data_IF_445354995700
#
_entry.id   IF_445354995700
#
_cell.length_a   1.000
_cell.length_b   1.000
_cell.length_c   1.000
_cell.angle_alpha   90.00
_cell.angle_beta   90.00
_cell.angle_gamma   90.00
#
_symmetry.space_group_name_H-M   'P 1'
#
loop_
_entity.id
_entity.type
_entity.pdbx_description
1 polymer ?
#
# COMPACT_ATOMS: atom_id res chain seq x y z
N UNK A 1 -19.78 10.52 51.59
CA UNK A 1 -19.88 10.82 49.72
C UNK A 1 -18.57 11.24 49.51
N UNK A 2 -17.41 10.74 48.94
CA UNK A 2 -16.36 11.29 48.44
C UNK A 2 -16.37 11.62 47.07
N UNK A 3 -16.65 13.33 46.91
CA UNK A 3 -16.62 13.68 45.90
C UNK A 3 -14.88 13.95 45.14
N UNK A 4 -13.87 13.42 46.36
CA UNK A 4 -12.50 14.21 45.99
C UNK A 4 -11.13 13.26 45.52
N UNK A 5 -11.44 11.93 45.35
CA UNK A 5 -10.59 10.33 44.85
C UNK A 5 -10.20 10.50 43.63
N UNK A 6 -10.49 10.95 42.12
CA UNK A 6 -10.68 10.81 41.27
C UNK A 6 -10.24 11.56 40.27
N UNK A 7 -9.25 12.61 41.20
CA UNK A 7 -7.79 13.61 40.78
C UNK A 7 -7.10 12.58 40.20
N UNK A 8 -7.00 12.50 39.24
CA UNK A 8 -5.69 12.18 38.51
C UNK A 8 -4.23 12.11 39.17
N UNK A 9 -4.09 10.63 39.59
CA UNK A 9 -2.61 9.76 39.76
C UNK A 9 -1.72 10.39 38.69
N UNK A 10 -1.61 11.73 38.04
CA UNK A 10 -0.67 11.76 36.94
C UNK A 10 0.68 12.46 37.17
N UNK A 11 1.26 12.39 38.41
CA UNK A 11 2.71 12.68 38.67
C UNK A 11 2.78 11.64 39.62
N UNK A 12 3.79 11.08 39.37
CA UNK A 12 4.43 9.82 40.03
C UNK A 12 5.81 9.88 39.31
N UNK A 13 6.77 9.13 40.60
CA UNK A 13 7.88 8.72 40.17
C UNK A 13 7.95 7.76 39.79
N UNK A 14 7.58 7.81 38.62
CA UNK A 14 8.00 6.53 37.43
C UNK A 14 8.74 6.12 36.74
N UNK A 15 9.59 4.65 37.25
CA UNK A 15 10.91 4.13 36.54
C UNK A 15 11.04 4.17 35.19
N UNK A 16 12.00 4.33 34.66
CA UNK A 16 12.03 4.49 33.34
C UNK A 16 11.06 3.05 32.46
N UNK A 17 11.40 1.39 33.44
CA UNK A 17 10.95 0.72 32.96
C UNK A 17 8.85 0.44 33.09
N UNK A 18 8.66 1.10 34.46
CA UNK A 18 7.02 1.34 33.94
C UNK A 18 6.76 2.43 33.38
N UNK A 19 7.58 3.77 32.56
CA UNK A 19 7.21 4.76 31.46
C UNK A 19 7.13 3.78 30.32
N UNK A 20 8.39 3.16 30.11
CA UNK A 20 8.22 2.10 28.99
C UNK A 20 6.99 1.28 28.59
N UNK A 21 6.91 0.64 29.72
CA UNK A 21 6.15 -0.64 29.78
C UNK A 21 4.28 0.10 29.68
N UNK A 22 4.45 1.36 29.94
CA UNK A 22 2.75 2.12 29.89
C UNK A 22 3.04 3.35 27.97
N UNK A 23 4.11 3.70 27.69
CA UNK A 23 3.84 3.79 26.17
C UNK A 23 3.57 2.67 25.70
N UNK A 24 4.05 1.30 25.72
CA UNK A 24 4.21 0.50 24.49
C UNK A 24 2.80 -0.54 24.97
N UNK A 25 2.06 0.07 26.48
CA UNK A 25 0.90 -0.92 25.91
C UNK A 25 -0.09 0.61 25.50
N UNK A 26 -0.28 1.69 25.58
CA UNK A 26 -0.68 3.01 24.98
C UNK A 26 -1.06 2.44 23.60
N UNK A 27 0.68 2.47 23.00
CA UNK A 27 0.62 2.30 21.66
C UNK A 27 -0.20 1.06 20.67
N UNK A 28 0.10 -0.08 21.78
CA UNK A 28 -1.49 -1.31 21.05
C UNK A 28 -2.27 -0.83 21.23
N UNK A 29 -3.18 0.04 22.85
CA UNK A 29 -4.40 0.44 22.55
C UNK A 29 -4.56 0.91 21.13
N UNK A 30 -3.87 2.12 21.17
CA UNK A 30 -4.15 3.07 19.87
C UNK A 30 -4.08 1.64 18.57
N UNK A 31 -3.28 1.10 17.90
CA UNK A 31 -3.60 0.11 17.00
C UNK A 31 -4.58 -0.55 17.13
N UNK A 32 -5.27 -0.82 18.31
CA UNK A 32 -6.64 -1.87 18.77
C UNK A 32 -7.78 -0.63 17.95
N UNK A 33 -7.66 0.45 18.73
CA UNK A 33 -8.23 1.73 18.37
C UNK A 33 -8.72 1.65 16.82
N UNK A 34 -7.60 2.18 16.01
CA UNK A 34 -7.56 1.81 14.53
C UNK A 34 -8.49 0.98 13.90
N UNK A 35 -8.30 -0.14 14.23
CA UNK A 35 -9.14 -1.57 13.91
C UNK A 35 -10.05 -1.50 14.03
N UNK A 36 -10.79 -1.01 15.16
CA UNK A 36 -11.93 -0.67 15.15
C UNK A 36 -12.67 0.46 14.76
N UNK A 37 -11.90 1.10 14.59
CA UNK A 37 -12.28 2.73 13.82
C UNK A 37 -12.94 2.15 12.20
N UNK A 38 -11.89 1.41 11.47
CA UNK A 38 -11.95 0.90 10.25
C UNK A 38 -13.06 -0.42 10.43
N UNK A 39 -13.56 -0.73 11.21
CA UNK A 39 -14.59 -1.74 11.51
C UNK A 39 -16.06 -1.31 11.25
N UNK A 40 -16.23 0.03 12.24
CA UNK A 40 -17.47 0.97 12.23
C UNK A 40 -17.56 2.01 10.77
N UNK A 41 -16.16 2.40 10.07
CA UNK A 41 -16.45 2.59 8.80
C UNK A 41 -17.16 1.59 7.62
N UNK A 42 -16.60 0.74 7.84
CA UNK A 42 -17.17 -0.52 6.92
C UNK A 42 -18.59 -1.00 7.28
N UNK A 43 -18.88 -1.07 8.35
CA UNK A 43 -19.90 -0.47 9.10
C UNK A 43 -21.38 0.52 8.41
N UNK A 44 -20.44 1.89 8.93
CA UNK A 44 -21.47 2.53 7.78
C UNK A 44 -21.71 2.80 6.54
N UNK A 45 -20.58 2.45 5.91
CA UNK A 45 -20.65 1.99 4.39
C UNK A 45 -21.27 0.72 4.03
N UNK A 46 -21.46 -0.22 4.47
CA UNK A 46 -21.49 -1.01 3.70
C UNK A 46 -23.09 -1.07 4.32
N UNK A 47 -23.95 -0.43 5.31
CA UNK A 47 -25.40 -0.15 5.79
C UNK A 47 -25.61 0.88 4.66
N UNK A 48 -25.20 1.85 4.60
CA UNK A 48 -25.31 2.94 4.07
C UNK A 48 -25.70 3.82 5.11
N UNK A 49 -25.36 3.90 6.32
CA UNK A 49 -25.88 4.75 7.42
C UNK A 49 -25.51 5.76 7.24
N UNK A 50 -24.80 6.63 6.44
CA UNK A 50 -24.29 7.37 6.20
C UNK A 50 -25.46 8.52 5.47
N UNK A 51 -26.45 7.98 4.91
CA UNK A 51 -27.72 8.40 4.42
C UNK A 51 -28.54 9.47 5.34
N UNK A 52 -28.61 8.65 6.11
CA UNK A 52 -29.07 9.02 7.92
C UNK A 52 -29.02 9.97 8.43
N UNK A 53 -27.70 10.41 7.91
CA UNK A 53 -27.30 12.23 8.02
C UNK A 53 -27.15 13.17 6.73
N UNK A 54 -27.91 12.61 5.81
CA UNK A 54 -27.72 13.18 4.84
C UNK A 54 -26.58 13.23 4.06
N UNK A 55 -25.71 12.29 3.96
CA UNK A 55 -24.58 12.37 3.17
C UNK A 55 -24.65 11.12 1.63
N UNK A 56 -23.84 11.60 0.11
CA UNK A 56 -24.13 10.16 -0.43
C UNK A 56 -23.22 9.14 -0.31
N UNK A 57 -22.43 9.32 0.46
CA UNK A 57 -20.83 8.42 0.66
C UNK A 57 -20.09 8.61 1.51
N UNK A 58 -19.44 7.58 2.63
CA UNK A 58 -18.99 7.51 4.21
C UNK A 58 -17.81 8.10 3.99
N UNK A 59 -17.57 8.90 2.89
CA UNK A 59 -15.58 9.25 2.92
C UNK A 59 -16.29 11.23 3.09
N UNK A 60 -17.40 11.42 2.23
CA UNK A 60 -17.97 12.90 3.04
C UNK A 60 -18.34 13.02 4.00
N UNK A 61 -18.97 11.84 4.84
CA UNK A 61 -19.49 11.87 6.05
C UNK A 61 -18.52 11.25 7.46
N UNK A 62 -17.59 11.40 7.15
CA UNK A 62 -16.35 10.68 7.95
C UNK A 62 -15.95 11.92 7.73
N UNK A 63 -15.08 12.75 6.27
CA UNK A 63 -14.39 14.58 6.76
C UNK A 63 -15.36 14.95 7.29
N UNK A 64 -16.52 15.25 7.58
CA UNK A 64 -17.55 16.08 8.51
C UNK A 64 -17.60 16.03 9.38
N UNK A 65 -17.87 14.66 10.04
CA UNK A 65 -18.14 14.23 11.46
C UNK A 65 -16.73 13.55 12.20
N UNK A 66 -15.57 13.77 11.55
CA UNK A 66 -14.98 13.24 12.17
C UNK A 66 -13.16 14.01 11.75
N UNK A 67 -12.97 14.76 10.82
CA UNK A 67 -11.99 15.51 9.94
C UNK A 67 -11.53 14.06 9.71
N UNK A 68 -11.96 13.29 8.94
CA UNK A 68 -11.28 12.40 8.46
C UNK A 68 -11.00 12.36 6.84
N UNK A 69 -9.75 12.47 6.09
CA UNK A 69 -9.73 12.69 4.59
C UNK A 69 -10.21 11.40 4.08
N UNK A 70 -10.88 11.20 3.18
CA UNK A 70 -10.49 9.75 2.20
C UNK A 70 -9.84 9.17 2.26
N UNK A 71 -8.47 9.37 1.56
CA UNK A 71 -7.58 8.39 2.00
C UNK A 71 -7.23 7.82 3.26
N UNK A 72 -7.76 8.84 4.70
CA UNK A 72 -7.31 8.13 6.13
C UNK A 72 -8.43 7.26 6.20
N UNK A 73 -9.99 7.37 6.07
CA UNK A 73 -10.99 6.39 6.15
C UNK A 73 -10.44 4.97 5.42
N UNK A 74 -10.31 4.99 4.01
CA UNK A 74 -10.07 4.33 3.17
C UNK A 74 -8.58 3.32 3.89
N UNK A 75 -7.80 3.86 4.48
CA UNK A 75 -6.95 3.46 5.29
C UNK A 75 -7.18 2.72 6.68
N UNK A 76 -7.84 3.16 7.12
CA UNK A 76 -8.54 3.01 7.89
C UNK A 76 -9.54 1.73 8.11
N UNK A 77 -10.36 1.20 6.66
CA UNK A 77 -11.29 0.45 6.21
C UNK A 77 -9.97 -0.86 5.70
N UNK A 78 -8.86 -0.49 4.91
CA UNK A 78 -8.27 -1.41 4.60
C UNK A 78 -7.26 -2.12 5.69
N UNK A 79 -6.86 -1.38 7.15
CA UNK A 79 -6.35 -1.92 7.91
C UNK A 79 -7.01 -3.37 8.81
N UNK A 80 -8.56 -2.77 9.10
CA UNK A 80 -9.35 -3.73 9.19
C UNK A 80 -9.80 -5.34 8.18
N UNK A 81 -9.22 -4.48 7.12
CA UNK A 81 -9.53 -5.97 6.07
C UNK A 81 -8.43 -6.84 6.61
N UNK A 82 -7.54 -5.96 6.47
CA UNK A 82 -5.93 -7.23 6.76
C UNK A 82 -5.68 -7.62 8.16
N UNK A 83 -5.90 -6.90 9.03
CA UNK A 83 -5.36 -7.21 10.68
C UNK A 83 -6.63 -7.58 11.83
N UNK A 84 -7.59 -7.07 11.75
CA UNK A 84 -8.83 -7.90 12.37
C UNK A 84 -9.20 -9.48 12.18
N UNK A 85 -9.74 -10.08 13.31
CA UNK A 85 -10.44 -11.28 13.41
C UNK A 85 -11.52 -11.48 12.29
N UNK A 86 -11.09 -12.18 11.00
CA UNK A 86 -11.83 -12.62 9.96
C UNK A 86 -12.07 -11.56 9.21
N UNK A 87 -11.06 -10.48 9.85
CA UNK A 87 -11.12 -9.22 8.22
C UNK A 87 -12.25 -8.30 8.22
N UNK A 88 -13.28 -8.82 8.84
CA UNK A 88 -14.57 -7.57 9.33
C UNK A 88 -14.69 -7.92 10.68
N UNK A 89 -13.98 -7.19 11.54
CA UNK A 89 -13.85 -7.13 13.19
C UNK A 89 -13.49 -5.81 13.77
N UNK A 90 -13.67 -5.79 15.32
CA UNK A 90 -13.60 -4.61 15.57
C UNK A 90 -12.29 -4.85 16.32
N UNK A 91 -11.92 -6.21 16.72
CA UNK A 91 -10.91 -6.65 17.42
C UNK A 91 -9.46 -7.32 15.94
N UNK A 92 -8.50 -6.58 16.96
CA UNK A 92 -7.45 -7.11 16.53
C UNK A 92 -7.10 -8.57 16.52
N UNK A 93 -6.61 -9.18 14.95
CA UNK A 93 -6.24 -10.59 14.91
C UNK A 93 -5.34 -11.01 16.22
N UNK A 94 -5.14 -12.01 16.77
CA UNK A 94 -4.32 -12.63 17.81
C UNK A 94 -2.66 -12.81 17.32
N UNK A 95 -2.57 -12.84 15.89
CA UNK A 95 -1.18 -13.18 15.25
C UNK A 95 -0.79 -11.53 15.06
N UNK A 96 -1.77 -10.82 15.17
CA UNK A 96 -1.15 -9.43 15.25
C UNK A 96 -0.44 -8.59 15.92
N UNK A 97 -1.10 -9.03 17.55
CA UNK A 97 -1.19 -8.37 18.56
C UNK A 97 0.44 -7.64 19.30
N UNK A 98 1.41 -8.58 18.46
CA UNK A 98 2.43 -8.22 19.15
C UNK A 98 3.36 -6.92 18.28
N UNK A 99 2.63 -6.74 17.31
CA UNK A 99 3.23 -5.63 16.23
C UNK A 99 2.53 -4.23 16.56
N UNK A 100 3.94 -3.63 16.79
CA UNK A 100 3.41 -2.15 16.83
C UNK A 100 3.05 -1.26 15.73
N UNK A 101 2.05 -0.37 15.79
CA UNK A 101 1.31 0.44 14.96
C UNK A 101 2.16 0.63 13.39
N UNK A 102 3.40 0.93 13.46
CA UNK A 102 4.15 1.31 12.73
C UNK A 102 4.76 0.02 11.98
N UNK A 103 4.91 -0.77 12.56
CA UNK A 103 5.31 -2.36 11.61
C UNK A 103 3.82 -2.73 10.77
N UNK A 104 2.54 -2.18 11.83
CA UNK A 104 1.20 -3.02 10.98
C UNK A 104 1.20 -1.83 9.49
N UNK A 105 1.79 -0.57 10.06
CA UNK A 105 1.64 0.56 8.82
C UNK A 105 2.26 -0.12 7.61
N UNK A 106 3.38 -0.58 8.00
CA UNK A 106 4.41 -0.85 6.82
C UNK A 106 4.40 -2.69 6.32
N UNK A 107 3.43 -3.33 6.76
CA UNK A 107 2.44 -5.07 6.51
C UNK A 107 1.05 -4.04 5.11
N UNK A 108 1.01 -3.14 5.34
CA UNK A 108 -0.01 -2.87 4.57
C UNK A 108 0.10 -3.40 3.02
N UNK A 109 1.20 -3.15 2.74
CA UNK A 109 1.83 -2.74 1.37
C UNK A 109 2.34 -4.20 0.98
N UNK A 110 2.36 -4.92 1.69
CA UNK A 110 3.02 -6.47 1.70
C UNK A 110 1.87 -7.59 1.11
N UNK A 111 2.45 -8.72 -0.20
CA UNK A 111 1.40 -9.52 -0.41
C UNK A 111 1.59 -10.53 0.78
N UNK A 112 0.81 -11.55 0.58
CA UNK A 112 0.61 -12.88 1.46
C UNK A 112 2.46 -13.51 2.04
N UNK A 113 2.97 -14.22 0.53
CA UNK A 113 4.43 -14.49 1.09
C UNK A 113 5.36 -13.60 1.62
N UNK A 114 5.20 -12.38 1.11
CA UNK A 114 5.41 -11.57 1.84
C UNK A 114 5.40 -11.16 3.44
N UNK A 115 4.13 -11.24 3.76
CA UNK A 115 3.89 -11.39 5.18
C UNK A 115 4.15 -12.58 6.34
N UNK A 116 4.20 -13.99 5.44
CA UNK A 116 4.94 -15.01 6.38
C UNK A 116 6.01 -14.95 6.59
N UNK A 117 7.01 -13.99 6.02
CA UNK A 117 8.22 -13.53 5.90
C UNK A 117 8.28 -12.28 7.46
N UNK A 118 7.62 -11.88 7.34
CA UNK A 118 7.22 -10.56 8.61
C UNK A 118 7.12 -11.37 10.52
N UNK A 119 7.98 -10.99 11.46
CA UNK A 119 7.96 -10.91 12.82
C UNK A 119 7.98 -9.90 13.44
N UNK A 120 7.32 -9.89 14.76
CA UNK A 120 6.94 -8.58 16.11
C UNK A 120 8.77 -7.96 16.01
N UNK A 121 9.55 -8.97 16.34
CA UNK A 121 11.30 -8.41 16.31
C UNK A 121 11.86 -7.74 14.96
N UNK A 122 11.49 -7.92 14.07
CA UNK A 122 11.97 -7.04 12.99
C UNK A 122 11.22 -5.25 13.26
N UNK A 123 12.61 -4.11 12.70
CA UNK A 123 12.33 -3.20 12.23
C UNK A 123 11.86 -2.67 11.60
N UNK A 124 10.85 -1.40 11.20
CA UNK A 124 10.07 -0.65 10.78
C UNK A 124 10.55 -0.51 9.22
N UNK A 125 12.18 -0.97 8.94
CA UNK A 125 13.34 -0.68 7.74
C UNK A 125 13.54 -2.13 7.25
N UNK A 126 13.37 -3.01 8.07
CA UNK A 126 13.56 -4.44 7.56
C UNK A 126 11.94 -4.74 7.08
N UNK A 127 11.32 -4.25 7.56
CA UNK A 127 9.63 -4.73 6.69
C UNK A 127 9.42 -4.22 5.40
N UNK A 128 10.19 -2.61 5.51
CA UNK A 128 10.25 -1.97 4.69
C UNK A 128 10.91 -2.68 3.23
N UNK A 129 12.06 -3.32 4.20
CA UNK A 129 13.19 -3.81 2.64
C UNK A 129 12.60 -4.94 2.19
N UNK A 130 11.33 -5.66 2.55
CA UNK A 130 10.77 -6.97 2.04
C UNK A 130 9.82 -6.32 1.00
N UNK A 131 9.06 -5.50 0.79
CA UNK A 131 9.04 -4.94 -0.02
C UNK A 131 9.47 -4.52 -1.05
N UNK A 132 10.83 -4.50 -1.87
CA UNK A 132 11.74 -4.83 -2.82
C UNK A 132 11.16 -5.76 -3.25
N UNK A 133 11.39 -6.15 -4.79
CA UNK A 133 11.17 -7.10 -5.06
C UNK A 133 12.59 -7.96 -5.18
N UNK A 134 12.63 -8.97 -4.84
CA UNK A 134 14.14 -10.02 -4.28
C UNK A 134 15.03 -9.60 -5.91
N UNK A 135 16.34 -9.10 -5.23
CA UNK A 135 16.98 -8.55 -6.86
C UNK A 135 16.87 -10.45 -7.32
N UNK A 136 16.99 -10.32 -8.44
CA UNK A 136 17.58 -11.88 -9.09
C UNK A 136 19.10 -11.69 -9.32
N UNK A 137 19.34 -13.11 -8.63
CA UNK A 137 21.18 -13.12 -8.51
C UNK A 137 21.11 -13.43 -10.48
N UNK A 138 22.41 -12.34 -10.87
CA UNK A 138 22.50 -12.37 -11.96
C UNK A 138 23.72 -13.79 -12.18
N UNK A 139 23.34 -14.33 -13.25
CA UNK A 139 24.09 -15.44 -13.93
C UNK A 139 24.19 -14.71 -14.97
N UNK A 140 25.78 -15.32 -15.25
CA UNK A 140 26.22 -14.99 -16.87
C UNK A 140 25.73 -16.33 -17.15
N UNK A 141 24.88 -16.28 -18.35
CA UNK A 141 24.54 -17.63 -19.48
C UNK A 141 25.62 -17.12 -20.42
N UNK A 142 26.07 -18.28 -20.55
CA UNK A 142 27.27 -18.49 -21.51
C UNK A 142 26.76 -18.03 -22.77
N UNK A 143 27.42 -17.36 -23.82
CA UNK A 143 26.95 -16.92 -25.28
C UNK A 143 25.63 -16.07 -24.94
N UNK A 144 25.48 -14.73 -24.05
CA UNK A 144 24.76 -13.72 -23.59
C UNK A 144 25.64 -12.83 -24.33
N UNK A 145 25.24 -12.13 -25.25
CA UNK A 145 25.98 -10.57 -25.76
C UNK A 145 25.53 -9.26 -24.99
N UNK A 146 26.33 -8.60 -24.36
CA UNK A 146 26.03 -7.22 -23.58
C UNK A 146 25.23 -6.46 -24.86
N UNK A 147 24.61 -5.74 -24.63
CA UNK A 147 23.39 -5.13 -25.31
C UNK A 147 23.92 -4.02 -26.06
N UNK A 148 25.32 -3.75 -25.89
CA UNK A 148 26.47 -2.85 -26.20
C UNK A 148 27.17 -3.46 -27.50
N UNK A 149 27.24 -4.27 -27.73
CA UNK A 149 27.76 -5.82 -28.73
C UNK A 149 26.20 -5.73 -30.12
N UNK A 150 25.11 -5.71 -29.43
CA UNK A 150 23.95 -6.24 -30.30
C UNK A 150 24.08 -4.78 -31.40
N UNK A 151 23.88 -3.84 -30.39
CA UNK A 151 23.80 -2.10 -30.90
C UNK A 151 25.18 -1.88 -32.03
N UNK A 152 25.99 -1.86 -32.05
CA UNK A 152 27.64 -2.07 -32.74
C UNK A 152 26.73 -3.19 -33.73
N UNK A 153 26.28 -4.66 -34.05
CA UNK A 153 26.06 -5.21 -35.28
C UNK A 153 25.13 -4.88 -36.12
N UNK A 154 23.81 -3.91 -35.79
CA UNK A 154 23.22 -3.45 -36.35
C UNK A 154 23.83 -2.25 -37.47
N UNK A 155 24.29 -1.29 -36.65
CA UNK A 155 25.06 0.13 -37.24
C UNK A 155 26.13 -0.45 -38.26
N UNK A 156 27.11 -1.86 -38.27
CA UNK A 156 28.01 -2.40 -39.63
C UNK A 156 26.89 -2.71 -40.79
N UNK A 157 25.58 -3.36 -40.70
CA UNK A 157 25.05 -3.55 -41.82
C UNK A 157 23.81 -2.29 -42.79
N UNK A 158 24.13 -1.48 -42.41
CA UNK A 158 23.71 -0.07 -43.07
C UNK A 158 24.64 0.47 -44.09
N UNK A 159 25.38 -0.44 -44.57
CA UNK A 159 25.86 0.27 -46.01
C UNK A 159 24.79 0.68 -47.07
N UNK A 160 24.10 1.75 -46.91
CA UNK A 160 22.87 2.29 -47.90
C UNK A 160 24.14 2.38 -49.64
N UNK A 161 23.16 0.96 -50.44
CA UNK A 161 23.26 1.04 -52.00
C UNK A 161 22.25 2.22 -52.31
N UNK A 162 23.00 2.80 -53.40
CA UNK A 162 22.27 3.93 -54.21
C UNK A 162 21.68 4.16 -55.29
N UNK A 163 21.09 2.62 -55.25
CA UNK A 163 20.26 2.00 -56.36
C UNK A 163 18.74 2.54 -56.10
N UNK A 164 18.45 2.19 -54.77
CA UNK A 164 16.85 2.34 -54.33
C UNK A 164 16.15 3.46 -54.78
N UNK A 165 16.71 4.64 -55.16
CA UNK A 165 15.78 6.22 -55.04
C UNK A 165 15.04 5.78 -56.43
N UNK A 166 15.14 5.35 -57.68
CA UNK A 166 15.39 5.69 -58.96
C UNK A 166 14.12 4.14 -59.01
N UNK A 167 13.47 3.73 -57.98
CA UNK A 167 12.16 3.02 -58.26
C UNK A 167 11.46 3.31 -57.44
N UNK A 168 11.28 4.07 -56.39
CA UNK A 168 9.85 4.64 -55.41
C UNK A 168 9.87 5.88 -56.69
N UNK A 169 10.13 6.72 -57.75
CA UNK A 169 9.96 7.52 -58.56
C UNK A 169 8.69 6.71 -59.60
N UNK A 170 8.76 5.25 -59.99
CA UNK A 170 7.99 5.15 -60.87
C UNK A 170 6.33 4.50 -60.10
N UNK A 171 6.30 4.25 -59.15
CA UNK A 171 5.09 4.01 -58.31
C UNK A 171 3.84 5.22 -58.03
N UNK A 172 4.66 6.44 -58.10
CA UNK A 172 3.72 7.78 -58.53
C UNK A 172 2.80 7.58 -59.79
N UNK A 173 1.85 7.20 -59.21
CA UNK A 173 0.74 7.68 -60.30
C UNK A 173 -0.29 6.75 -61.07
N UNK A 174 -1.58 6.50 -60.63
CA UNK A 174 -2.61 6.00 -61.45
C UNK A 174 -3.58 5.78 -59.79
N UNK A 175 -4.49 6.48 -59.80
CA UNK A 175 -6.47 6.57 -60.20
C UNK A 175 -7.01 5.80 -59.56
N UNK A 176 -7.29 5.73 -58.58
CA UNK A 176 -9.05 6.80 -58.55
C UNK A 176 -10.30 6.21 -58.61
N UNK A 177 -10.97 5.81 -57.65
CA UNK A 177 -12.38 5.35 -57.23
C UNK A 177 -12.69 4.02 -57.57
N UNK A 178 -13.90 3.34 -56.51
CA UNK A 178 -15.24 3.92 -56.47
C UNK A 178 -15.72 3.48 -55.24
N UNK A 179 -16.91 4.58 -55.01
CA UNK A 179 -17.66 4.81 -54.04
C UNK A 179 -18.71 2.98 -53.99
N UNK A 180 -19.37 3.48 -52.01
CA UNK A 180 -20.41 2.64 -52.73
C UNK A 180 -21.09 2.92 -51.05
N UNK A 181 -22.15 4.34 -50.91
CA UNK A 181 -23.25 4.23 -50.84
C UNK A 181 -23.66 4.00 -49.33
#
# INVERSE_FOLDING_TARGET
>A
MDVLESSKKYYLDVNLEEAETSIRASLKDAARSVIAVGHYLKVIRDKELYREAGYENVWDYAADTFGFSKSTASRYMARNDKFSVGGNSPILAEEFREYSKAQLQEMLSLDAEQLENVTPDMTVKQIRELKKPKELPYFEIDGQMEIQDILKADQEGQKKDPETEEKLSAYGCRKEYIRMV
#
